data_IF_444371473354
#
_entry.id   IF_444371473354
#
_cell.length_a   1.000
_cell.length_b   1.000
_cell.length_c   1.000
_cell.angle_alpha   90.00
_cell.angle_beta   90.00
_cell.angle_gamma   90.00
#
_symmetry.space_group_name_H-M   'P 1'
#
loop_
_entity.id
_entity.type
_entity.pdbx_description
1 polymer ?
#
# COMPACT_ATOMS: atom_id res chain seq x y z
N UNK A 1 -88.86 3.91 26.71
CA UNK A 1 -90.02 4.64 26.03
C UNK A 1 -90.55 4.77 24.69
N UNK A 2 -90.87 3.63 24.17
CA UNK A 2 -92.08 3.74 23.04
C UNK A 2 -92.57 2.29 22.96
N UNK A 3 -93.56 1.97 23.25
CA UNK A 3 -94.04 0.87 23.20
C UNK A 3 -95.07 1.27 21.84
N UNK A 4 -94.68 0.70 20.98
CA UNK A 4 -95.64 0.48 19.87
C UNK A 4 -96.89 -0.64 20.30
N UNK A 5 -97.67 -0.16 20.21
CA UNK A 5 -99.63 -0.62 20.17
C UNK A 5 -99.12 -1.51 18.87
N UNK A 6 -98.58 -3.04 18.80
CA UNK A 6 -99.45 -3.68 18.34
C UNK A 6 -101.14 -4.30 18.23
N UNK A 7 -101.43 -2.89 17.58
CA UNK A 7 -102.83 -3.57 16.33
C UNK A 7 -102.83 -4.91 16.26
N UNK A 8 -103.45 -5.83 17.32
CA UNK A 8 -103.67 -7.06 16.84
C UNK A 8 -105.28 -6.95 16.23
N UNK A 9 -104.92 -6.67 15.09
CA UNK A 9 -106.11 -6.97 13.99
C UNK A 9 -106.46 -8.43 13.63
N UNK A 10 -107.61 -8.44 14.56
CA UNK A 10 -108.15 -9.91 14.17
C UNK A 10 -108.56 -10.08 13.03
N UNK A 11 -107.78 -10.89 12.57
CA UNK A 11 -107.78 -11.50 11.27
C UNK A 11 -109.07 -12.56 11.16
N UNK A 12 -110.06 -11.46 10.83
CA UNK A 12 -111.66 -12.61 10.52
C UNK A 12 -111.44 -13.85 10.28
N UNK A 13 -111.60 -15.04 11.20
CA UNK A 13 -111.81 -16.11 10.83
C UNK A 13 -113.10 -16.26 9.75
N UNK A 14 -113.02 -15.50 8.57
CA UNK A 14 -113.93 -15.75 7.04
C UNK A 14 -113.50 -17.17 6.46
N UNK A 15 -113.35 -18.09 6.75
CA UNK A 15 -112.72 -18.62 5.69
C UNK A 15 -113.16 -19.40 4.32
N UNK A 16 -112.85 -18.62 3.71
CA UNK A 16 -113.30 -18.41 1.99
C UNK A 16 -111.36 -19.02 1.64
N UNK A 17 -111.26 -20.17 1.07
CA UNK A 17 -109.98 -20.69 0.81
C UNK A 17 -110.13 -20.32 -0.65
N UNK A 18 -109.12 -19.42 -0.37
CA UNK A 18 -109.78 -18.33 -1.98
C UNK A 18 -108.33 -19.26 -2.86
N UNK A 19 -107.05 -19.95 -2.45
CA UNK A 19 -106.55 -20.38 -2.94
C UNK A 19 -106.60 -22.12 -2.84
N UNK A 20 -106.33 -22.76 -4.18
CA UNK A 20 -105.96 -24.09 -3.93
C UNK A 20 -105.14 -24.79 -3.19
N UNK A 21 -104.91 -25.34 -1.93
CA UNK A 21 -104.36 -25.66 -0.92
C UNK A 21 -102.93 -26.43 -1.63
N UNK A 22 -103.25 -26.94 -2.74
CA UNK A 22 -102.08 -27.42 -3.87
C UNK A 22 -101.74 -26.42 -4.48
N UNK A 23 -102.26 -25.38 -5.11
CA UNK A 23 -100.83 -24.04 -5.69
C UNK A 23 -100.33 -23.39 -4.34
N UNK A 24 -101.11 -22.91 -3.69
CA UNK A 24 -100.30 -22.28 -2.73
C UNK A 24 -98.75 -23.32 -1.89
N UNK A 25 -99.15 -24.72 -1.71
CA UNK A 25 -98.27 -25.41 -1.65
C UNK A 25 -96.76 -25.20 -2.84
N UNK A 26 -97.39 -25.43 -4.36
CA UNK A 26 -95.97 -25.03 -5.43
C UNK A 26 -95.44 -24.06 -5.02
N UNK A 27 -96.50 -23.17 -5.16
CA UNK A 27 -95.46 -21.28 -5.11
C UNK A 27 -94.80 -21.26 -4.09
N UNK A 28 -94.71 -22.24 -2.56
CA UNK A 28 -94.18 -22.36 -1.40
C UNK A 28 -92.95 -22.86 -1.75
N UNK A 29 -93.05 -23.90 -2.59
CA UNK A 29 -91.78 -24.58 -2.91
C UNK A 29 -90.87 -24.06 -4.21
N UNK A 30 -91.39 -23.52 -4.78
CA UNK A 30 -91.07 -22.52 -5.94
C UNK A 30 -89.87 -21.11 -5.64
N UNK A 31 -91.23 -20.68 -4.25
CA UNK A 31 -90.03 -19.62 -3.38
C UNK A 31 -88.90 -20.14 -2.70
N UNK A 32 -89.30 -21.55 -2.37
CA UNK A 32 -88.25 -21.97 -1.51
C UNK A 32 -86.54 -22.52 -2.69
N UNK A 33 -87.25 -22.77 -3.52
CA UNK A 33 -86.30 -23.17 -4.66
C UNK A 33 -85.25 -21.94 -5.28
N UNK A 34 -86.35 -20.97 -5.00
CA UNK A 34 -85.53 -19.59 -5.54
C UNK A 34 -84.68 -18.79 -4.26
N UNK A 35 -85.13 -18.85 -3.10
CA UNK A 35 -84.43 -18.31 -2.11
C UNK A 35 -83.32 -19.40 -1.39
N UNK A 36 -83.32 -20.55 -2.25
CA UNK A 36 -82.25 -21.59 -1.93
C UNK A 36 -80.92 -20.99 -3.05
N UNK A 37 -81.64 -21.06 -4.36
CA UNK A 37 -80.42 -20.24 -5.45
C UNK A 37 -79.86 -18.73 -5.12
N UNK A 38 -80.24 -18.08 -4.60
CA UNK A 38 -80.45 -17.22 -4.27
C UNK A 38 -79.35 -16.85 -3.16
N UNK A 39 -79.38 -17.72 -1.83
CA UNK A 39 -78.33 -18.16 -1.10
C UNK A 39 -77.30 -18.89 -1.94
N UNK A 40 -77.64 -19.53 -2.02
CA UNK A 40 -76.45 -20.66 -2.82
C UNK A 40 -75.68 -19.27 -3.89
N UNK A 41 -76.22 -18.71 -4.95
CA UNK A 41 -75.31 -17.52 -5.21
C UNK A 41 -74.66 -16.38 -4.42
N UNK A 42 -75.37 -16.02 -2.94
CA UNK A 42 -74.68 -15.48 -2.60
C UNK A 42 -73.42 -16.17 -1.66
N UNK A 43 -73.49 -17.14 -1.02
CA UNK A 43 -72.52 -17.77 -0.53
C UNK A 43 -71.37 -17.76 -1.83
N UNK A 44 -71.56 -18.08 -2.61
CA UNK A 44 -70.12 -18.23 -4.15
C UNK A 44 -69.90 -17.15 -4.03
N UNK A 45 -70.93 -15.97 -4.15
CA UNK A 45 -69.91 -14.25 -4.29
C UNK A 45 -69.29 -14.16 -2.89
N UNK A 46 -69.85 -14.52 -1.64
CA UNK A 46 -69.09 -14.47 -0.58
C UNK A 46 -67.48 -15.30 -0.41
N UNK A 47 -67.97 -16.31 -0.80
CA UNK A 47 -66.34 -17.33 -0.93
C UNK A 47 -65.55 -16.63 -2.49
N UNK A 48 -66.20 -16.69 -3.03
CA UNK A 48 -65.03 -15.52 -4.68
C UNK A 48 -64.30 -13.47 -3.36
N UNK A 49 -65.59 -13.31 -2.78
CA UNK A 49 -64.99 -11.82 -2.16
C UNK A 49 -63.48 -12.53 -0.67
N UNK A 50 -63.41 -13.78 -0.42
CA UNK A 50 -62.89 -14.07 0.48
C UNK A 50 -61.71 -14.48 -0.26
N UNK A 51 -61.81 -15.14 -1.19
CA UNK A 51 -60.29 -15.56 -2.42
C UNK A 51 -60.05 -14.04 -2.99
N UNK A 52 -60.51 -13.30 -3.23
CA UNK A 52 -60.14 -12.11 -3.71
C UNK A 52 -59.41 -11.30 -2.40
N UNK A 53 -59.22 -11.37 -1.39
CA UNK A 53 -59.15 -10.55 0.05
C UNK A 53 -58.16 -11.38 0.25
N UNK A 54 -58.08 -12.96 0.09
CA UNK A 54 -56.28 -13.84 0.04
C UNK A 54 -55.53 -13.52 -0.44
N UNK A 55 -56.18 -13.51 -2.04
CA UNK A 55 -54.91 -12.78 -2.85
C UNK A 55 -54.42 -12.03 -3.10
N UNK A 56 -55.51 -10.45 -2.58
CA UNK A 56 -54.80 -9.41 -2.54
C UNK A 56 -53.76 -9.33 -1.35
N UNK A 57 -54.44 -9.73 -0.33
CA UNK A 57 -53.08 -10.43 0.88
C UNK A 57 -51.91 -10.75 0.44
N UNK A 58 -51.43 -11.78 0.05
CA UNK A 58 -50.47 -12.16 -0.73
C UNK A 58 -50.01 -11.66 -1.95
N UNK A 59 -50.10 -10.50 -2.87
CA UNK A 59 -49.75 -9.74 -3.29
C UNK A 59 -49.25 -8.33 -2.55
N UNK A 60 -49.83 -8.16 -1.51
CA UNK A 60 -49.18 -7.25 -0.35
C UNK A 60 -47.95 -7.49 -0.26
N UNK A 61 -48.10 -9.23 0.93
CA UNK A 61 -46.60 -9.30 1.03
C UNK A 61 -45.54 -9.45 0.09
N UNK A 62 -45.84 -9.87 -0.87
CA UNK A 62 -45.08 -9.49 -2.32
C UNK A 62 -44.20 -8.80 -2.49
N UNK A 63 -45.14 -7.57 -2.76
CA UNK A 63 -44.70 -6.04 -2.61
C UNK A 63 -43.79 -5.77 -1.60
N UNK A 64 -43.89 -5.90 -0.44
CA UNK A 64 -43.33 -5.84 1.12
C UNK A 64 -41.66 -6.57 0.35
N UNK A 65 -41.85 -7.93 0.23
CA UNK A 65 -40.54 -8.64 0.02
C UNK A 65 -40.08 -7.62 -0.94
N UNK A 66 -40.35 -8.00 -2.37
CA UNK A 66 -39.97 -6.40 -3.27
C UNK A 66 -39.06 -5.36 -3.26
N UNK A 67 -40.08 -4.52 -2.30
CA UNK A 67 -39.39 -3.68 -1.81
C UNK A 67 -38.45 -3.67 -0.86
N UNK A 68 -38.33 -4.35 0.39
CA UNK A 68 -37.06 -4.72 0.72
C UNK A 68 -36.13 -5.00 0.11
N UNK A 69 -36.15 -5.89 -1.22
CA UNK A 69 -35.22 -5.93 -1.66
C UNK A 69 -34.46 -5.40 -2.61
N UNK A 70 -35.18 -4.42 -2.97
CA UNK A 70 -34.85 -3.64 -3.62
C UNK A 70 -34.41 -2.09 -2.57
N UNK A 71 -34.46 -1.95 -1.63
CA UNK A 71 -33.84 -1.18 -0.77
C UNK A 71 -32.60 -1.71 -0.22
N UNK A 72 -32.56 -3.18 -0.29
CA UNK A 72 -31.35 -3.33 0.34
C UNK A 72 -30.07 -3.65 -0.88
N UNK A 73 -30.84 -3.57 -2.34
CA UNK A 73 -29.83 -3.36 -3.75
C UNK A 73 -29.80 -2.12 -3.52
N UNK A 74 -30.27 -1.21 -3.31
CA UNK A 74 -29.88 0.60 -2.66
C UNK A 74 -29.22 0.52 -1.65
N UNK A 75 -28.82 0.09 -1.20
CA UNK A 75 -27.34 0.02 0.23
C UNK A 75 -26.52 -0.77 -0.22
N UNK A 76 -26.35 -1.95 -0.91
CA UNK A 76 -25.31 -2.43 -1.57
C UNK A 76 -24.93 -1.81 -2.59
N UNK A 77 -25.51 -0.62 -3.45
CA UNK A 77 -25.09 0.42 -4.47
C UNK A 77 -24.42 1.54 -4.05
N UNK A 78 -24.94 1.74 -2.52
CA UNK A 78 -24.26 3.10 -2.09
C UNK A 78 -23.02 3.07 -1.22
N UNK A 79 -22.97 1.76 -0.63
CA UNK A 79 -22.12 0.56 -0.16
C UNK A 79 -20.49 0.89 -1.34
N UNK A 80 -21.18 0.35 -2.60
CA UNK A 80 -20.23 0.19 -3.54
C UNK A 80 -19.47 1.52 -4.06
N UNK A 81 -20.66 2.33 -4.42
CA UNK A 81 -20.15 3.83 -4.35
C UNK A 81 -19.52 4.38 -3.43
N UNK A 82 -19.24 4.33 -2.10
CA UNK A 82 -18.78 4.46 -1.24
C UNK A 82 -16.67 4.12 -1.08
N UNK A 83 -16.91 2.61 -1.54
CA UNK A 83 -15.66 1.69 -2.05
C UNK A 83 -14.99 2.34 -3.22
N UNK A 84 -15.43 2.74 -4.30
CA UNK A 84 -15.17 3.23 -5.55
C UNK A 84 -14.69 4.71 -5.07
N UNK A 85 -15.20 5.62 -4.59
CA UNK A 85 -15.41 6.93 -3.82
C UNK A 85 -13.11 6.68 -3.24
N UNK A 86 -12.90 5.74 -2.37
CA UNK A 86 -12.04 5.25 -1.49
C UNK A 86 -10.71 4.81 -1.98
N UNK A 87 -11.76 4.13 -3.12
CA UNK A 87 -10.21 3.42 -4.13
C UNK A 87 -9.62 4.83 -4.95
N UNK A 88 -10.60 5.66 -5.20
CA UNK A 88 -10.13 6.95 -5.93
C UNK A 88 -9.17 7.81 -4.99
N UNK A 89 -9.88 7.96 -4.08
CA UNK A 89 -8.66 8.64 -3.09
C UNK A 89 -7.53 8.02 -2.86
N UNK A 90 -7.02 6.65 -2.84
CA UNK A 90 -6.55 5.89 -2.26
C UNK A 90 -5.39 6.12 -3.98
N UNK A 91 -5.89 5.75 -5.30
CA UNK A 91 -5.05 6.11 -5.84
C UNK A 91 -4.53 7.33 -7.00
N UNK A 92 -5.21 8.40 -6.29
CA UNK A 92 -4.34 9.92 -6.35
C UNK A 92 -3.69 10.17 -5.47
N UNK A 93 -3.50 9.27 -4.53
CA UNK A 93 -2.77 9.75 -3.33
C UNK A 93 -1.29 8.61 -3.66
N UNK A 94 -1.49 7.58 -4.02
CA UNK A 94 -0.28 6.41 -5.00
C UNK A 94 0.08 7.15 -5.96
N UNK A 95 -0.48 8.03 -7.03
CA UNK A 95 -0.34 8.86 -7.93
C UNK A 95 0.60 9.95 -7.86
N UNK A 96 0.04 11.00 -6.41
CA UNK A 96 1.08 12.11 -5.85
C UNK A 96 2.07 11.52 -5.48
N UNK A 97 2.41 10.16 -4.69
CA UNK A 97 4.04 9.63 -4.07
C UNK A 97 4.49 9.31 -4.81
N UNK A 98 4.23 8.65 -6.23
CA UNK A 98 4.83 8.41 -7.38
C UNK A 98 5.65 9.56 -7.94
N UNK A 99 4.72 10.32 -8.24
CA UNK A 99 4.96 11.93 -8.65
C UNK A 99 6.35 12.43 -7.90
N UNK A 100 5.79 12.18 -6.36
CA UNK A 100 7.11 13.18 -5.18
C UNK A 100 8.53 12.12 -5.65
N UNK A 101 8.39 10.91 -5.55
CA UNK A 101 9.72 9.77 -5.56
C UNK A 101 10.34 9.94 -6.46
N UNK A 102 9.54 10.72 -8.31
CA UNK A 102 9.92 10.73 -8.75
C UNK A 102 11.17 11.69 -9.08
N UNK A 103 10.81 12.86 -8.69
CA UNK A 103 11.11 14.01 -8.32
C UNK A 103 12.47 14.37 -7.49
N UNK A 104 12.41 13.42 -6.42
CA UNK A 104 13.35 13.63 -5.41
C UNK A 104 14.13 12.34 -6.08
N UNK A 105 13.81 11.23 -6.68
CA UNK A 105 14.53 10.51 -7.35
C UNK A 105 16.05 10.96 -8.50
N UNK A 106 14.99 11.87 -9.18
CA UNK A 106 16.01 12.99 -10.01
C UNK A 106 16.39 13.85 -9.65
N UNK A 107 16.54 14.83 -8.45
CA UNK A 107 17.27 15.44 -7.41
C UNK A 107 18.60 14.63 -6.86
N UNK A 108 18.87 13.44 -6.33
CA UNK A 108 19.06 12.56 -5.96
C UNK A 108 20.16 12.09 -7.31
N UNK A 109 19.66 11.57 -8.54
CA UNK A 109 20.57 11.70 -9.13
C UNK A 109 21.38 12.64 -9.95
N UNK A 110 20.84 13.95 -10.06
CA UNK A 110 21.44 15.37 -10.29
C UNK A 110 22.69 15.94 -9.79
N UNK A 111 22.36 15.11 -8.13
CA UNK A 111 23.11 15.43 -6.90
C UNK A 111 24.74 14.07 -7.29
N UNK A 112 24.09 12.87 -7.86
CA UNK A 112 25.07 11.74 -7.26
C UNK A 112 25.81 12.14 -9.23
N UNK A 113 25.65 12.90 -10.35
CA UNK A 113 26.13 13.43 -11.29
C UNK A 113 27.12 14.18 -11.07
N UNK A 114 26.62 15.70 -10.27
CA UNK A 114 27.43 16.91 -10.19
C UNK A 114 28.62 15.97 -9.26
N UNK A 115 28.25 15.24 -8.12
CA UNK A 115 29.94 14.24 -7.66
C UNK A 115 30.31 13.59 -7.93
N UNK A 116 30.22 13.11 -9.22
CA UNK A 116 30.46 12.06 -10.12
C UNK A 116 31.63 12.81 -11.02
N UNK A 117 31.30 14.07 -11.51
CA UNK A 117 31.33 15.04 -11.83
C UNK A 117 32.64 15.10 -11.60
N UNK A 118 32.83 15.71 -10.08
CA UNK A 118 34.07 16.01 -9.27
C UNK A 118 34.93 15.27 -9.34
N UNK A 119 34.53 13.97 -9.23
CA UNK A 119 35.58 12.84 -8.38
C UNK A 119 35.97 12.61 -9.72
N UNK A 120 35.50 12.71 -11.11
CA UNK A 120 36.31 12.61 -12.64
C UNK A 120 37.44 14.01 -12.67
N UNK A 121 37.00 14.84 -12.32
CA UNK A 121 37.69 16.16 -11.98
C UNK A 121 39.16 15.85 -11.32
N UNK A 122 38.38 15.61 -9.72
CA UNK A 122 39.89 15.35 -9.42
C UNK A 122 40.79 14.12 -9.62
N UNK A 123 40.01 12.87 -10.13
CA UNK A 123 40.97 11.53 -11.07
C UNK A 123 41.83 11.95 -11.66
N UNK A 124 41.50 12.65 -13.11
CA UNK A 124 42.34 13.22 -14.09
C UNK A 124 43.23 14.47 -13.49
N UNK A 125 42.90 15.35 -12.08
CA UNK A 125 44.24 15.75 -11.92
C UNK A 125 45.39 15.09 -10.79
N UNK A 126 44.59 14.10 -10.59
CA UNK A 126 45.64 12.70 -9.83
C UNK A 126 46.46 11.85 -10.66
N UNK A 127 45.98 11.63 -11.70
CA UNK A 127 46.46 11.44 -13.23
C UNK A 127 47.66 11.80 -13.41
N UNK A 128 47.41 13.59 -13.60
CA UNK A 128 47.95 14.55 -14.28
C UNK A 128 49.39 14.73 -13.40
N UNK A 129 49.22 14.41 -12.02
CA UNK A 129 50.20 14.47 -11.31
C UNK A 129 51.10 13.60 -11.13
N UNK A 130 50.46 12.28 -10.98
CA UNK A 130 50.99 11.31 -11.32
C UNK A 130 52.18 11.02 -12.16
N UNK A 131 51.73 11.68 -13.70
CA UNK A 131 52.65 11.49 -14.63
C UNK A 131 53.56 12.72 -14.47
N UNK A 132 53.55 13.47 -13.78
CA UNK A 132 54.26 14.79 -13.74
C UNK A 132 55.43 14.10 -12.76
N UNK A 133 54.96 13.32 -11.67
CA UNK A 133 55.71 13.01 -10.66
C UNK A 133 56.37 11.43 -11.64
N UNK A 134 56.16 10.74 -12.28
CA UNK A 134 56.72 9.86 -13.34
C UNK A 134 58.20 10.29 -14.35
N UNK A 135 57.61 11.59 -14.55
CA UNK A 135 58.59 12.33 -15.93
C UNK A 135 59.70 12.98 -15.05
N UNK A 136 59.50 13.39 -13.68
CA UNK A 136 60.59 13.81 -12.91
C UNK A 136 61.35 12.54 -12.31
N UNK A 137 60.94 11.49 -11.61
CA UNK A 137 61.18 10.40 -11.89
C UNK A 137 62.35 9.70 -13.10
N UNK A 138 61.76 9.63 -14.07
CA UNK A 138 62.24 8.93 -15.14
C UNK A 138 63.86 10.32 -15.68
N UNK A 139 62.99 11.47 -15.33
CA UNK A 139 64.31 12.30 -15.93
C UNK A 139 65.72 12.40 -14.82
N UNK A 140 65.17 12.25 -13.70
CA UNK A 140 65.81 11.98 -12.75
C UNK A 140 66.74 10.47 -12.62
N UNK A 141 65.90 9.44 -13.13
CA UNK A 141 67.08 8.35 -13.53
C UNK A 141 67.89 8.28 -14.41
N UNK A 142 67.47 9.50 -15.74
CA UNK A 142 68.24 9.71 -16.88
C UNK A 142 69.56 10.59 -16.47
N UNK A 143 69.64 11.45 -15.33
CA UNK A 143 70.50 12.32 -14.45
C UNK A 143 71.18 11.43 -14.22
N UNK A 144 70.97 10.15 -13.39
CA UNK A 144 72.03 9.43 -12.60
C UNK A 144 72.60 8.70 -13.54
N UNK A 145 72.47 8.29 -14.47
CA UNK A 145 72.61 7.11 -15.97
C UNK A 145 74.27 8.34 -16.34
N UNK A 146 73.47 9.12 -16.54
CA UNK A 146 74.39 10.33 -17.24
C UNK A 146 75.41 10.89 -16.28
N UNK A 147 75.26 10.84 -14.95
CA UNK A 147 76.33 11.25 -13.75
C UNK A 147 77.07 9.66 -13.62
N UNK A 148 76.30 8.80 -14.03
CA UNK A 148 77.41 8.00 -13.70
C UNK A 148 78.13 7.01 -15.13
N UNK A 149 77.83 7.55 -15.82
CA UNK A 149 78.59 7.38 -17.24
C UNK A 149 79.96 8.85 -17.08
N UNK A 150 79.18 9.85 -16.45
CA UNK A 150 80.08 10.76 -15.90
C UNK A 150 81.58 10.45 -15.39
N UNK A 151 80.96 9.48 -14.56
CA UNK A 151 81.94 9.28 -12.91
C UNK A 151 83.12 8.13 -13.93
N UNK A 152 81.87 7.51 -15.03
CA UNK A 152 83.03 6.54 -15.46
C UNK A 152 84.06 6.72 -16.41
N UNK A 153 83.40 8.28 -17.56
CA UNK A 153 84.25 9.14 -17.83
C UNK A 153 85.23 9.58 -16.77
N UNK A 154 85.08 10.38 -16.05
CA UNK A 154 86.17 10.96 -15.11
C UNK A 154 86.82 10.22 -14.19
N UNK A 155 86.54 8.86 -14.35
CA UNK A 155 87.30 7.75 -13.01
C UNK A 155 88.55 7.49 -14.24
N UNK A 156 88.12 7.23 -15.85
CA UNK A 156 88.89 6.83 -16.95
C UNK A 156 89.65 8.43 -16.91
N UNK A 157 89.64 9.40 -17.30
CA UNK A 157 89.94 10.86 -17.25
C UNK A 157 91.08 10.91 -15.83
N UNK A 158 90.89 10.90 -14.47
CA UNK A 158 91.75 10.52 -13.78
C UNK A 158 92.86 9.56 -13.35
N UNK A 159 92.12 8.18 -14.04
CA UNK A 159 93.37 7.16 -14.93
C UNK A 159 94.91 7.84 -15.41
N UNK A 160 94.31 8.76 -16.54
CA UNK A 160 95.17 9.43 -17.35
C UNK A 160 95.62 10.25 -16.99
N UNK A 161 94.86 11.39 -16.09
CA UNK A 161 95.56 12.98 -14.95
C UNK A 161 96.61 12.38 -14.08
N UNK A 162 96.49 11.38 -13.47
CA UNK A 162 97.72 10.66 -12.79
C UNK A 162 98.42 10.18 -13.58
N UNK A 163 98.80 9.55 -14.60
CA UNK A 163 99.98 9.55 -15.61
C UNK A 163 100.62 10.93 -15.79
N UNK A 164 99.63 12.03 -16.26
CA UNK A 164 100.17 13.68 -16.59
C UNK A 164 100.63 14.39 -15.32
N UNK A 165 99.84 13.93 -14.19
CA UNK A 165 100.47 14.72 -12.86
C UNK A 165 101.51 14.23 -12.56
N UNK A 166 101.73 12.47 -12.69
CA UNK A 166 103.33 12.26 -12.38
C UNK A 166 104.30 12.63 -13.37
N UNK A 167 103.39 13.30 -14.84
CA UNK A 167 104.83 13.90 -15.66
C UNK A 167 104.76 15.43 -15.60
N UNK A 168 103.79 16.23 -14.99
CA UNK A 168 103.82 17.34 -14.99
C UNK A 168 104.58 17.55 -13.13
N UNK A 169 104.70 17.16 -12.09
CA UNK A 169 104.91 16.38 -11.00
C UNK A 169 106.98 16.77 -11.23
N UNK A 170 106.74 16.01 -12.03
CA UNK A 170 108.49 15.76 -12.74
C UNK A 170 108.71 16.70 -13.27
N UNK A 171 108.28 18.23 -13.88
CA UNK A 171 108.16 19.58 -14.52
C UNK A 171 107.95 20.41 -13.06
N UNK A 172 107.39 20.43 -12.43
CA UNK A 172 107.11 21.36 -11.28
C UNK A 172 108.12 21.16 -9.82
N UNK A 173 108.74 20.39 -9.87
CA UNK A 173 109.87 20.09 -8.88
C UNK A 173 111.21 20.91 -9.70
N UNK A 174 111.25 21.58 -10.66
CA UNK A 174 112.16 22.97 -11.29
C UNK A 174 112.06 24.89 -11.17
N UNK A 175 110.35 24.86 -11.23
CA UNK A 175 109.51 26.01 -10.99
C UNK A 175 109.47 25.79 -9.66
N UNK A 176 110.00 26.29 -8.65
CA UNK A 176 109.71 27.62 -7.50
C UNK A 176 108.35 27.89 -6.37
N UNK A 177 108.28 26.97 -5.77
CA UNK A 177 107.90 27.71 -4.38
C UNK A 177 106.88 29.10 -4.07
N UNK A 178 106.04 29.88 -4.01
CA UNK A 178 105.13 30.70 -3.66
C UNK A 178 103.54 30.63 -3.37
N UNK A 179 103.02 30.53 -2.54
CA UNK A 179 101.61 30.20 -1.98
C UNK A 179 100.56 31.11 -2.66
N UNK A 180 99.34 30.05 -2.16
CA UNK A 180 97.69 30.88 -2.83
C UNK A 180 97.65 31.46 -1.35
N UNK A 181 96.88 32.94 -1.68
CA UNK A 181 95.98 33.76 -0.58
C UNK A 181 95.19 34.14 -1.35
N UNK A 182 93.86 33.50 -0.87
CA UNK A 182 92.38 33.28 -0.64
C UNK A 182 91.75 34.83 -0.48
N UNK A 183 91.00 35.11 -1.51
CA UNK A 183 90.45 36.24 -1.48
C UNK A 183 88.79 35.56 -1.18
N UNK A 184 88.27 36.31 -0.32
CA UNK A 184 86.43 36.17 -0.34
C UNK A 184 86.01 35.12 0.47
N UNK A 185 85.26 35.65 2.24
CA UNK A 185 84.06 34.78 2.32
C UNK A 185 83.38 35.35 3.33
N UNK A 186 82.36 36.10 3.21
CA UNK A 186 80.66 36.09 3.69
C UNK A 186 81.07 37.41 5.42
N UNK A 187 80.32 38.02 4.84
CA UNK A 187 79.58 38.80 6.21
C UNK A 187 77.96 38.40 5.92
N UNK A 188 78.09 37.76 7.25
CA UNK A 188 76.96 37.28 7.63
C UNK A 188 76.93 38.32 9.48
N UNK A 189 75.26 38.34 9.28
CA UNK A 189 74.62 38.70 10.50
C UNK A 189 74.46 40.54 10.82
N UNK A 190 73.17 40.30 10.16
CA UNK A 190 72.34 41.57 11.02
C UNK A 190 71.95 42.74 10.77
N UNK A 191 70.86 43.11 10.01
CA UNK A 191 69.84 43.81 10.22
C UNK A 191 68.54 43.88 10.43
N UNK A 192 68.15 44.10 11.91
CA UNK A 192 66.67 43.69 12.18
C UNK A 192 66.03 44.84 12.38
N UNK A 193 66.04 45.60 11.74
CA UNK A 193 65.19 46.93 11.88
C UNK A 193 64.99 47.58 9.81
N UNK A 194 64.33 46.45 9.32
CA UNK A 194 63.84 46.82 7.99
C UNK A 194 62.19 46.41 7.95
N UNK A 195 60.88 46.71 8.43
CA UNK A 195 59.51 45.91 8.91
C UNK A 195 58.80 47.11 8.92
N UNK A 196 59.15 48.25 9.02
CA UNK A 196 58.54 49.68 9.31
C UNK A 196 58.44 50.75 8.48
N UNK A 197 59.18 50.53 7.32
CA UNK A 197 59.24 51.69 6.33
C UNK A 197 58.26 51.06 5.05
N UNK A 198 57.96 51.57 4.52
CA UNK A 198 56.59 51.37 2.73
C UNK A 198 55.97 50.02 2.62
N UNK A 199 55.01 50.28 3.03
CA UNK A 199 53.33 50.05 2.79
C UNK A 199 53.02 50.85 1.86
N UNK A 200 53.15 50.97 0.72
CA UNK A 200 52.26 51.99 -0.25
C UNK A 200 51.34 51.96 0.82
N UNK A 201 50.60 53.43 1.01
CA UNK A 201 49.11 53.95 1.38
C UNK A 201 47.81 53.47 0.79
N UNK A 202 48.51 53.86 -0.57
CA UNK A 202 47.44 52.66 -1.89
C UNK A 202 47.37 51.46 -2.12
N UNK A 203 48.37 50.47 -1.80
CA UNK A 203 47.93 48.68 -1.37
C UNK A 203 47.52 48.97 -0.20
N UNK A 204 47.31 49.52 0.95
CA UNK A 204 46.50 49.49 2.00
C UNK A 204 45.44 49.81 1.78
N UNK A 205 45.10 50.93 1.03
CA UNK A 205 43.63 51.70 0.90
C UNK A 205 42.66 50.25 -0.34
N UNK A 206 43.60 49.93 -1.52
CA UNK A 206 43.55 48.60 -2.04
C UNK A 206 42.61 47.53 -1.50
N UNK A 207 43.48 47.17 -0.29
CA UNK A 207 43.05 45.86 0.19
C UNK A 207 41.76 46.31 1.29
N UNK A 208 41.89 47.26 1.73
CA UNK A 208 40.60 47.57 2.39
C UNK A 208 39.24 48.10 1.52
N UNK A 209 39.77 48.39 0.56
CA UNK A 209 38.32 48.56 -0.49
C UNK A 209 38.33 47.08 -0.71
N UNK A 210 38.99 45.93 -1.07
CA UNK A 210 38.77 44.66 -1.10
C UNK A 210 37.97 44.28 0.13
N UNK A 211 38.47 44.39 1.60
CA UNK A 211 37.95 43.87 2.50
C UNK A 211 36.06 44.42 2.52
N UNK A 212 36.05 45.53 2.35
CA UNK A 212 34.47 46.45 2.33
C UNK A 212 33.85 45.98 1.87
N UNK A 213 34.50 45.71 0.11
CA UNK A 213 33.41 44.79 -0.86
C UNK A 213 33.27 43.47 -0.35
N UNK A 214 34.33 42.74 -0.02
CA UNK A 214 33.95 41.43 1.07
C UNK A 214 32.76 41.58 1.82
N UNK A 215 32.71 42.37 2.71
CA UNK A 215 32.05 42.59 3.93
C UNK A 215 30.58 43.17 3.49
N UNK A 216 30.55 43.57 2.41
CA UNK A 216 29.33 44.66 1.47
C UNK A 216 28.52 42.79 1.06
N UNK A 217 29.48 42.23 0.33
CA UNK A 217 28.83 40.81 -0.49
C UNK A 217 28.25 40.14 0.79
N UNK A 218 29.32 39.63 1.74
CA UNK A 218 28.70 38.89 3.01
C UNK A 218 27.30 39.70 4.15
N UNK A 219 27.01 40.75 3.58
CA UNK A 219 26.00 41.48 4.67
C UNK A 219 25.22 41.09 3.63
N UNK A 220 24.84 41.50 1.65
CA UNK A 220 24.20 40.98 1.33
C UNK A 220 23.80 39.47 1.43
N UNK A 221 24.66 38.79 1.30
CA UNK A 221 24.26 36.59 1.19
C UNK A 221 23.34 37.36 2.70
N UNK A 222 23.80 37.43 4.01
CA UNK A 222 23.69 37.33 5.45
C UNK A 222 22.22 38.04 5.50
N UNK A 223 21.62 38.89 4.64
CA UNK A 223 20.17 39.43 4.48
C UNK A 223 19.52 38.41 3.48
N UNK A 224 19.99 38.06 2.88
CA UNK A 224 18.72 37.11 1.85
C UNK A 224 18.83 35.95 2.68
N UNK A 225 19.79 35.55 3.09
CA UNK A 225 19.49 34.23 4.57
C UNK A 225 18.75 34.37 5.58
N UNK A 226 18.80 35.74 6.20
CA UNK A 226 17.24 36.29 7.05
C UNK A 226 16.05 36.32 6.63
N UNK A 227 16.23 37.29 5.07
CA UNK A 227 14.99 36.83 4.20
C UNK A 227 14.39 35.65 4.10
N UNK A 228 15.18 35.08 3.59
CA UNK A 228 14.55 33.31 3.63
C UNK A 228 13.92 32.90 4.66
N UNK A 229 15.05 32.99 5.96
CA UNK A 229 14.42 32.73 6.76
C UNK A 229 12.78 33.12 7.87
N UNK A 230 12.79 34.29 7.57
CA UNK A 230 11.95 34.68 7.99
C UNK A 230 10.23 34.31 7.09
N UNK A 231 10.73 34.15 5.86
CA UNK A 231 9.67 33.36 4.73
C UNK A 231 9.39 32.27 4.93
N UNK A 232 10.22 31.26 5.74
CA UNK A 232 10.24 30.07 6.29
C UNK A 232 9.52 30.28 7.79
N UNK A 233 9.93 31.43 8.90
CA UNK A 233 8.92 31.10 9.54
C UNK A 233 7.65 31.43 9.21
N UNK A 234 7.31 32.72 8.53
CA UNK A 234 5.95 33.06 8.23
C UNK A 234 5.06 31.90 7.74
N UNK A 235 5.84 31.30 7.09
CA UNK A 235 5.14 29.82 6.40
C UNK A 235 4.67 28.52 7.09
N UNK A 236 5.75 28.38 8.13
CA UNK A 236 5.09 27.93 9.60
C UNK A 236 4.27 28.06 10.29
N UNK A 237 4.05 29.55 10.60
CA UNK A 237 3.39 30.47 11.36
C UNK A 237 1.95 30.15 11.05
N UNK A 238 1.86 30.16 9.61
CA UNK A 238 0.70 30.02 8.86
C UNK A 238 0.07 28.78 8.94
N UNK A 239 0.71 27.74 8.89
CA UNK A 239 0.49 26.03 8.93
C UNK A 239 0.29 26.05 10.20
N UNK A 240 1.00 26.31 11.84
CA UNK A 240 0.34 26.25 12.95
C UNK A 240 -1.11 27.08 13.28
N UNK A 241 -1.65 28.08 12.90
CA UNK A 241 -2.50 28.78 13.04
C UNK A 241 -3.51 27.55 12.00
N UNK A 242 -3.21 27.47 11.15
CA UNK A 242 -4.60 26.12 10.41
C UNK A 242 -3.69 25.03 11.23
N UNK A 243 -3.64 24.59 12.01
CA UNK A 243 -4.12 23.37 12.65
C UNK A 243 -4.46 23.68 13.84
N UNK A 244 -4.11 24.56 14.26
CA UNK A 244 -4.96 25.07 15.55
C UNK A 244 -6.12 25.55 15.11
N UNK A 245 -6.91 26.05 13.95
CA UNK A 245 -8.15 25.78 14.07
C UNK A 245 -8.99 24.70 13.46
N UNK A 246 -8.26 23.09 12.93
CA UNK A 246 -8.41 21.84 13.15
C UNK A 246 -8.40 21.38 14.36
N UNK A 247 -7.46 22.04 15.33
CA UNK A 247 -7.69 21.26 16.84
C UNK A 247 -8.70 21.62 17.27
N UNK A 248 -9.19 23.02 17.10
CA UNK A 248 -10.96 23.35 17.78
C UNK A 248 -11.64 22.80 16.82
N UNK A 249 -11.53 22.79 15.68
CA UNK A 249 -12.83 21.97 15.22
C UNK A 249 -12.74 20.49 15.52
N UNK A 250 -12.25 19.78 15.65
CA UNK A 250 -12.12 18.35 16.46
C UNK A 250 -12.34 17.99 17.93
N UNK A 251 -12.25 19.26 18.91
CA UNK A 251 -12.54 19.69 20.19
C UNK A 251 -13.74 19.70 20.09
N UNK A 252 -14.50 20.49 19.46
CA UNK A 252 -15.99 20.92 19.03
C UNK A 252 -16.65 19.60 18.78
N UNK A 253 -15.96 18.45 17.74
CA UNK A 253 -16.58 17.15 17.35
C UNK A 253 -16.38 16.43 18.30
N UNK A 254 -15.25 16.36 19.03
CA UNK A 254 -15.02 15.63 20.82
C UNK A 254 -16.17 15.92 21.33
N UNK A 255 -16.54 17.56 21.97
CA UNK A 255 -17.28 17.21 22.75
C UNK A 255 -18.74 17.14 22.49
N UNK A 256 -19.43 17.65 21.08
CA UNK A 256 -20.55 16.71 20.79
C UNK A 256 -20.91 15.48 20.70
N UNK A 257 -19.29 14.82 20.38
CA UNK A 257 -19.93 13.43 21.01
C UNK A 257 -19.81 13.00 22.59
N UNK A 258 -19.35 13.60 23.31
CA UNK A 258 -19.58 13.17 24.69
C UNK A 258 -20.80 13.66 25.00
N UNK A 259 -21.51 14.97 24.78
CA UNK A 259 -22.66 15.24 24.84
C UNK A 259 -23.92 14.10 24.39
N UNK A 260 -23.76 13.93 23.36
CA UNK A 260 -24.11 12.46 22.59
C UNK A 260 -24.17 11.02 23.12
N UNK A 261 -23.07 10.87 23.76
CA UNK A 261 -23.00 9.91 24.73
C UNK A 261 -23.60 9.43 26.04
N UNK A 262 -23.89 11.20 26.75
CA UNK A 262 -24.54 11.46 28.19
C UNK A 262 -26.12 10.78 27.87
N UNK A 263 -26.57 11.59 26.05
CA UNK A 263 -27.71 11.25 25.88
C UNK A 263 -28.26 10.07 25.82
N UNK A 264 -27.42 9.32 25.17
CA UNK A 264 -27.60 7.90 24.91
C UNK A 264 -27.57 7.13 26.89
N UNK A 265 -26.92 7.35 27.45
CA UNK A 265 -27.02 6.90 28.48
C UNK A 265 -27.84 7.24 29.41
N UNK A 266 -28.30 8.42 29.36
CA UNK A 266 -29.99 8.79 29.87
C UNK A 266 -30.92 8.11 29.77
N UNK A 267 -31.17 7.96 27.74
CA UNK A 267 -31.91 7.11 27.60
C UNK A 267 -32.12 5.53 27.46
N UNK A 268 -31.13 5.12 27.86
CA UNK A 268 -30.58 3.66 28.62
C UNK A 268 -31.49 3.87 29.60
N UNK A 269 -31.21 4.68 30.74
CA UNK A 269 -31.37 4.96 31.90
C UNK A 269 -32.94 5.13 32.15
N UNK A 270 -33.51 5.94 30.92
CA UNK A 270 -34.99 5.78 31.34
C UNK A 270 -35.27 4.72 30.44
N UNK A 271 -35.10 3.66 29.34
CA UNK A 271 -35.66 2.23 29.04
C UNK A 271 -35.13 1.27 30.15
N UNK A 272 -34.33 1.36 31.19
CA UNK A 272 -34.40 0.50 31.87
C UNK A 272 -35.44 0.95 33.04
N UNK A 273 -35.76 2.13 33.44
CA UNK A 273 -36.78 2.38 34.13
C UNK A 273 -38.30 2.16 34.01
N UNK A 274 -38.40 2.02 32.01
CA UNK A 274 -39.81 1.59 31.53
C UNK A 274 -39.98 0.38 31.85
N UNK A 275 -38.49 -0.31 31.40
CA UNK A 275 -38.45 -2.24 31.65
C UNK A 275 -38.86 -2.43 32.88
N UNK A 276 -38.36 -1.73 33.89
CA UNK A 276 -39.03 -1.68 35.35
C UNK A 276 -40.51 -1.70 35.60
N UNK A 277 -40.70 -0.78 35.16
CA UNK A 277 -41.97 -0.28 35.43
C UNK A 277 -43.22 -0.76 34.63
N UNK A 278 -42.69 -1.25 33.15
CA UNK A 278 -43.81 -2.44 32.68
C UNK A 278 -43.31 -3.72 33.21
N UNK A 279 -44.33 -4.01 33.81
CA UNK A 279 -45.33 -5.54 34.24
C UNK A 279 -45.38 -6.65 33.18
N UNK A 280 -45.24 -5.56 32.29
CA UNK A 280 -44.88 -6.88 30.78
C UNK A 280 -44.17 -7.17 30.40
N UNK A 281 -43.01 -8.18 30.73
CA UNK A 281 -41.79 -8.79 30.18
C UNK A 281 -42.41 -8.85 28.62
N UNK A 282 -41.22 -8.12 27.63
CA UNK A 282 -40.69 -9.00 26.20
C UNK A 282 -40.03 -9.75 26.17
N UNK A 283 -40.50 -10.88 25.94
CA UNK A 283 -39.94 -12.12 26.31
C UNK A 283 -39.15 -12.30 25.50
N UNK A 284 -37.44 -12.09 25.78
CA UNK A 284 -36.69 -13.15 24.86
C UNK A 284 -36.88 -13.22 23.58
N UNK A 285 -36.07 -12.27 22.84
CA UNK A 285 -35.29 -12.58 21.15
C UNK A 285 -34.22 -11.78 20.91
N UNK A 286 -32.83 -11.99 22.06
CA UNK A 286 -31.75 -11.13 20.99
C UNK A 286 -30.68 -12.14 21.67
N UNK A 287 -29.36 -12.55 21.33
CA UNK A 287 -28.54 -13.15 21.35
C UNK A 287 -27.41 -12.30 22.36
N UNK A 288 -27.18 -12.23 23.90
CA UNK A 288 -26.61 -11.47 24.64
C UNK A 288 -25.03 -12.35 24.74
N UNK A 289 -24.35 -11.66 23.32
CA UNK A 289 -22.88 -12.28 23.04
C UNK A 289 -22.06 -11.34 21.87
N UNK A 290 -22.15 -9.62 22.51
CA UNK A 290 -21.07 -9.45 21.79
C UNK A 290 -20.90 -8.66 23.58
N UNK A 291 -19.96 -8.90 23.75
CA UNK A 291 -19.29 -8.93 24.96
C UNK A 291 -18.38 -7.56 24.73
N UNK A 292 -18.82 -6.25 24.88
CA UNK A 292 -18.18 -5.29 25.44
C UNK A 292 -17.34 -5.30 26.54
N UNK A 293 -16.24 -5.45 26.79
CA UNK A 293 -15.24 -5.65 28.33
C UNK A 293 -15.74 -4.06 28.51
N UNK A 294 -16.65 -2.98 28.68
CA UNK A 294 -16.66 -2.01 29.74
C UNK A 294 -15.87 -2.32 30.52
N UNK A 295 -14.91 -2.03 30.97
CA UNK A 295 -13.33 -1.67 31.87
C UNK A 295 -14.07 0.18 32.13
N UNK A 296 -14.80 0.06 33.65
CA UNK A 296 -14.92 1.02 34.13
C UNK A 296 -16.07 1.23 35.48
N UNK A 297 -15.84 1.27 36.36
CA UNK A 297 -16.83 0.74 37.30
C UNK A 297 -17.67 2.12 37.74
N UNK A 298 -18.48 1.82 38.76
CA UNK A 298 -18.05 1.90 39.90
C UNK A 298 -18.32 1.19 41.07
N UNK A 299 -17.69 0.70 41.75
CA UNK A 299 -17.77 -0.41 43.21
C UNK A 299 -18.43 0.53 44.13
N UNK A 300 -19.26 -0.02 44.57
CA UNK A 300 -20.41 0.70 45.76
C UNK A 300 -19.38 -0.03 46.94
N UNK A 301 -18.96 1.64 47.52
CA UNK A 301 -18.41 0.90 48.82
C UNK A 301 -19.26 1.05 49.80
N UNK A 302 -18.77 -0.88 50.61
CA UNK A 302 -19.46 -1.03 51.51
C UNK A 302 -18.23 -1.32 52.61
N UNK A 303 -18.36 -0.72 53.77
CA UNK A 303 -17.81 -0.45 55.24
C UNK A 303 -17.64 -2.27 55.75
N UNK A 304 -16.77 -2.58 56.23
CA UNK A 304 -16.15 -3.70 56.74
C UNK A 304 -14.70 -3.44 57.65
N UNK A 305 -14.61 -3.07 58.31
CA UNK A 305 -13.01 -3.29 59.36
C UNK A 305 -12.84 -4.42 59.31
N UNK A 306 -11.91 -4.87 58.93
CA UNK A 306 -10.63 -5.98 59.66
C UNK A 306 -9.37 -5.46 59.71
N UNK A 307 -8.40 -5.00 60.69
CA UNK A 307 -7.68 -5.43 60.89
C UNK A 307 -6.06 -5.34 60.42
N UNK A 308 -5.12 -4.45 60.31
CA UNK A 308 -3.43 -4.62 60.43
C UNK A 308 -2.31 -5.82 60.37
N UNK A 309 -1.90 -5.59 58.96
CA UNK A 309 -0.97 -5.64 58.90
C UNK A 309 -0.03 -4.96 57.62
N UNK A 310 0.77 -4.30 58.43
CA UNK A 310 1.73 -3.39 58.02
C UNK A 310 2.33 -4.30 56.81
N UNK A 311 2.51 -3.41 55.30
CA UNK A 311 3.59 -3.55 54.74
C UNK A 311 3.21 -2.40 53.86
N UNK A 312 4.15 -1.75 53.09
CA UNK A 312 4.34 -0.51 52.78
C UNK A 312 3.69 -0.32 50.83
N UNK A 313 3.05 0.65 50.31
CA UNK A 313 2.37 0.37 49.24
C UNK A 313 3.79 1.36 48.46
N UNK A 314 4.07 0.55 47.63
CA UNK A 314 4.94 0.22 46.23
C UNK A 314 3.89 1.41 45.32
N UNK A 315 4.00 2.60 45.15
CA UNK A 315 2.87 3.16 44.15
C UNK A 315 3.85 3.27 43.18
N UNK A 316 2.91 2.06 42.58
CA UNK A 316 3.37 2.40 40.62
C UNK A 316 2.80 3.76 39.93
N UNK A 317 3.46 4.55 39.96
CA UNK A 317 2.91 6.04 39.46
C UNK A 317 3.67 5.17 37.60
N UNK A 318 2.72 5.05 36.78
CA UNK A 318 2.39 4.62 35.53
C UNK A 318 3.21 6.01 35.00
N UNK A 319 4.48 6.01 34.71
CA UNK A 319 5.11 6.99 34.47
C UNK A 319 4.84 6.68 33.04
N UNK A 320 3.96 8.23 32.17
CA UNK A 320 4.13 8.41 30.31
C UNK A 320 5.72 8.20 30.43
N UNK A 321 5.98 7.23 29.47
CA UNK A 321 6.99 7.26 28.84
C UNK A 321 7.49 8.46 27.84
N UNK A 322 8.06 9.76 28.30
CA UNK A 322 8.96 10.50 27.25
C UNK A 322 9.87 9.81 26.79
N UNK A 323 10.19 9.54 25.97
CA UNK A 323 11.44 9.13 25.49
C UNK A 323 12.48 10.28 24.81
N UNK A 324 12.83 11.07 25.70
CA UNK A 324 14.28 11.59 26.01
C UNK A 324 14.97 10.88 26.88
N UNK A 325 16.32 10.19 26.35
CA UNK A 325 17.04 9.02 27.28
C UNK A 325 18.34 8.62 26.56
N UNK A 326 19.02 9.36 25.82
CA UNK A 326 20.92 9.02 25.97
C UNK A 326 21.12 7.80 25.55
N UNK A 327 21.55 7.41 24.35
CA UNK A 327 22.21 6.61 23.78
C UNK A 327 23.26 6.30 24.46
N UNK A 328 22.76 4.85 25.26
CA UNK A 328 24.20 4.10 25.57
C UNK A 328 22.96 2.42 25.38
N UNK A 329 24.50 1.53 24.31
CA UNK A 329 23.96 0.88 23.29
C UNK A 329 23.43 -0.18 23.82
N UNK A 330 22.18 -0.24 23.56
CA UNK A 330 21.35 -1.45 23.59
C UNK A 330 22.28 -2.83 22.30
N UNK A 331 22.52 -3.28 23.40
CA UNK A 331 23.28 -4.85 22.82
C UNK A 331 22.01 -5.42 21.54
N UNK A 332 22.77 -5.49 20.59
CA UNK A 332 21.42 -6.20 19.48
C UNK A 332 21.28 -7.65 20.15
N UNK A 333 21.57 -8.09 20.86
CA UNK A 333 21.01 -9.36 21.87
C UNK A 333 19.47 -8.83 22.72
N UNK A 334 19.25 -7.69 22.95
CA UNK A 334 18.45 -7.20 24.26
C UNK A 334 17.30 -6.66 23.22
N UNK A 335 17.82 -6.16 22.17
CA UNK A 335 16.56 -5.81 20.94
C UNK A 335 15.89 -7.10 20.49
N UNK A 336 16.77 -8.15 20.70
CA UNK A 336 16.72 -9.47 19.12
C UNK A 336 15.52 -10.32 20.74
N UNK A 337 16.65 -10.21 21.68
CA UNK A 337 15.22 -10.31 22.84
C UNK A 337 13.90 -10.15 23.33
N UNK A 338 13.66 -8.78 23.04
CA UNK A 338 13.05 -8.04 23.47
C UNK A 338 12.08 -8.14 22.07
N UNK A 339 12.16 -8.59 20.97
CA UNK A 339 11.49 -8.84 20.00
C UNK A 339 10.93 -10.40 20.10
N UNK A 340 11.64 -11.23 20.68
CA UNK A 340 11.28 -12.56 20.13
C UNK A 340 10.04 -13.18 21.64
N UNK A 341 10.44 -11.73 23.01
CA UNK A 341 9.43 -12.17 23.80
C UNK A 341 8.03 -11.56 23.13
N UNK A 342 8.24 -10.66 23.20
CA UNK A 342 6.98 -9.60 21.90
C UNK A 342 6.55 -10.69 21.00
N UNK A 343 6.86 -11.32 20.12
CA UNK A 343 6.36 -12.31 19.31
C UNK A 343 5.86 -13.64 19.85
N UNK A 344 6.88 -14.50 21.47
CA UNK A 344 5.85 -14.92 21.70
C UNK A 344 4.34 -14.60 22.42
N UNK A 345 4.35 -13.31 23.10
CA UNK A 345 2.95 -13.08 23.87
C UNK A 345 2.15 -12.96 22.47
N UNK A 346 2.31 -12.25 21.44
CA UNK A 346 1.76 -11.91 20.42
C UNK A 346 1.28 -13.10 19.56
N UNK A 347 1.80 -14.40 19.57
CA UNK A 347 1.41 -15.52 18.93
C UNK A 347 0.50 -16.56 20.07
N UNK A 348 0.79 -16.32 21.42
CA UNK A 348 0.03 -16.90 22.61
C UNK A 348 -1.26 -15.63 22.27
N UNK A 349 -1.39 -14.35 22.59
CA UNK A 349 -2.86 -13.60 22.65
C UNK A 349 -3.79 -14.34 21.21
N UNK A 350 -2.84 -14.31 19.97
CA UNK A 350 -3.36 -14.81 19.02
C UNK A 350 -4.26 -16.41 19.11
N UNK A 351 -3.08 -16.97 19.89
CA UNK A 351 -3.87 -18.70 20.62
C UNK A 351 -5.24 -18.66 21.02
N UNK A 352 -4.92 -17.55 22.23
CA UNK A 352 -5.96 -17.26 23.23
C UNK A 352 -7.12 -16.74 22.66
N UNK A 353 -7.43 -15.66 21.69
CA UNK A 353 -8.50 -15.11 21.17
C UNK A 353 -9.44 -16.48 19.82
N UNK A 354 -9.00 -17.76 19.75
CA UNK A 354 -9.95 -18.59 19.16
C UNK A 354 -8.90 -18.40 17.64
N UNK A 355 -9.47 -19.45 16.86
CA UNK A 355 -8.02 -20.10 15.67
C UNK A 355 -8.15 -18.78 14.83
N UNK A 356 -7.53 -17.98 14.12
CA UNK A 356 -7.03 -16.87 13.52
C UNK A 356 -7.65 -17.26 12.22
N UNK A 357 -8.34 -16.24 11.57
CA UNK A 357 -9.09 -17.11 10.08
C UNK A 357 -8.03 -17.43 9.15
N UNK A 358 -7.16 -16.75 9.21
CA UNK A 358 -5.77 -17.61 8.03
C UNK A 358 -5.61 -18.96 8.50
N UNK A 359 -5.57 -19.08 9.61
CA UNK A 359 -5.19 -20.49 10.55
C UNK A 359 -6.24 -21.73 10.17
N UNK A 360 -7.54 -20.75 10.15
CA UNK A 360 -9.16 -22.21 9.77
C UNK A 360 -8.54 -22.05 8.22
N UNK A 361 -7.93 -20.83 7.35
CA UNK A 361 -8.71 -21.08 6.02
C UNK A 361 -7.45 -22.03 5.46
N UNK A 362 -5.98 -22.02 6.16
CA UNK A 362 -4.90 -23.24 6.12
C UNK A 362 -5.21 -24.42 6.42
N UNK A 363 -6.06 -24.46 7.12
CA UNK A 363 -6.69 -25.40 7.85
C UNK A 363 -7.66 -26.22 6.81
N UNK A 364 -8.35 -25.40 6.26
CA UNK A 364 -9.23 -25.63 5.29
C UNK A 364 -8.65 -25.90 3.71
N UNK A 365 -7.79 -25.51 3.56
CA UNK A 365 -6.91 -25.82 2.08
C UNK A 365 -6.22 -26.95 2.35
N UNK A 366 -5.28 -27.15 3.93
CA UNK A 366 -4.78 -28.79 4.21
C UNK A 366 -5.42 -29.59 3.93
N UNK A 367 -6.82 -29.65 4.15
CA UNK A 367 -8.15 -30.73 4.34
C UNK A 367 -8.37 -30.70 2.67
N UNK A 368 -8.49 -29.39 2.35
CA UNK A 368 -9.04 -30.10 0.59
C UNK A 368 -7.46 -30.69 -0.13
N UNK A 369 -6.56 -29.89 0.20
CA UNK A 369 -5.41 -30.87 -0.18
C UNK A 369 -5.43 -32.25 -0.41
N UNK A 370 -5.41 -32.84 0.79
CA UNK A 370 -5.78 -33.94 1.44
C UNK A 370 -6.87 -34.58 0.48
N UNK A 371 -7.59 -34.35 0.15
CA UNK A 371 -9.10 -35.13 -0.18
C UNK A 371 -8.69 -35.13 -1.82
N UNK A 372 -7.88 -33.67 -1.90
CA UNK A 372 -7.80 -33.72 -3.76
C UNK A 372 -6.68 -35.37 -3.73
N UNK A 373 -5.20 -34.83 -3.14
CA UNK A 373 -4.50 -36.21 -3.32
C UNK A 373 -5.40 -37.34 -2.60
N UNK A 374 -6.11 -37.92 -2.26
CA UNK A 374 -6.99 -39.01 -2.15
C UNK A 374 -7.89 -39.35 -3.32
N UNK A 375 -8.06 -38.42 -3.97
CA UNK A 375 -8.83 -38.23 -4.86
C UNK A 375 -7.78 -39.04 -6.59
N UNK A 376 -6.37 -38.27 -6.21
CA UNK A 376 -5.97 -38.41 -7.00
C UNK A 376 -5.33 -39.91 -6.88
N UNK A 377 -5.12 -40.61 -5.68
CA UNK A 377 -4.84 -42.13 -5.45
C UNK A 377 -5.74 -42.85 -5.72
N UNK A 378 -7.15 -42.39 -5.84
CA UNK A 378 -8.21 -43.51 -6.20
C UNK A 378 -8.09 -43.35 -7.98
N UNK A 379 -8.16 -42.67 -8.66
CA UNK A 379 -7.82 -42.22 -9.98
C UNK A 379 -6.69 -42.95 -10.78
N UNK A 380 -5.71 -43.01 -9.36
CA UNK A 380 -4.90 -44.07 -10.02
C UNK A 380 -4.49 -45.41 -9.71
N UNK A 381 -5.35 -45.27 -8.74
CA UNK A 381 -5.67 -47.18 -8.21
C UNK A 381 -7.05 -47.52 -9.53
N UNK A 382 -7.49 -46.99 -9.84
CA UNK A 382 -8.27 -46.85 -10.76
C UNK A 382 -7.92 -47.19 -11.99
N UNK A 383 -6.85 -46.95 -12.80
CA UNK A 383 -6.22 -46.94 -13.48
C UNK A 383 -5.26 -48.36 -13.70
N UNK A 384 -5.65 -49.40 -13.25
CA UNK A 384 -4.90 -50.85 -13.12
C UNK A 384 -5.66 -51.67 -12.86
N UNK A 385 -5.48 -52.70 -13.83
CA UNK A 385 -6.60 -53.22 -15.19
C UNK A 385 -7.46 -53.52 -15.09
N UNK A 386 -8.94 -53.30 -15.19
CA UNK A 386 -9.96 -54.06 -15.66
C UNK A 386 -10.67 -53.99 -17.19
N UNK A 387 -10.63 -54.83 -17.79
CA UNK A 387 -10.94 -55.17 -19.09
C UNK A 387 -12.33 -54.56 -19.62
N UNK A 388 -12.69 -54.01 -20.74
CA UNK A 388 -13.47 -54.19 -21.62
C UNK A 388 -13.96 -53.28 -22.06
N UNK A 389 -13.56 -52.70 -23.48
CA UNK A 389 -14.09 -52.59 -24.93
C UNK A 389 -12.82 -52.07 -25.94
N UNK A 390 -13.27 -52.84 -26.76
CA UNK A 390 -12.49 -52.88 -27.87
C UNK A 390 -12.67 -52.07 -28.86
N UNK A 391 -11.23 -51.91 -29.99
CA UNK A 391 -10.61 -51.03 -30.83
C UNK A 391 -11.37 -50.63 -32.02
N UNK A 392 -10.94 -49.46 -32.43
CA UNK A 392 -10.98 -48.56 -33.46
C UNK A 392 -9.67 -48.25 -34.28
N UNK A 393 -9.12 -49.22 -35.09
CA UNK A 393 -8.00 -49.11 -36.03
C UNK A 393 -8.83 -48.10 -37.20
N UNK A 394 -7.29 -47.66 -37.79
CA UNK A 394 -6.03 -47.58 -38.32
C UNK A 394 -5.60 -46.47 -38.99
N UNK A 395 -4.35 -46.29 -39.06
CA UNK A 395 -3.88 -45.26 -39.97
C UNK A 395 -2.49 -45.01 -39.62
N UNK A 396 -1.83 -45.70 -40.06
CA UNK A 396 -0.07 -45.39 -40.40
C UNK A 396 0.26 -45.95 -41.78
N UNK A 397 0.96 -46.12 -42.71
CA UNK A 397 2.03 -46.09 -42.42
C UNK A 397 3.13 -44.83 -42.96
N UNK A 398 4.64 -45.23 -41.98
CA UNK A 398 5.87 -45.34 -42.85
C UNK A 398 6.89 -44.11 -43.16
N UNK A 399 7.53 -43.55 -42.92
CA UNK A 399 8.86 -43.44 -43.34
C UNK A 399 9.18 -42.26 -44.16
N UNK A 400 10.03 -41.57 -44.08
CA UNK A 400 11.45 -41.19 -45.16
C UNK A 400 12.46 -40.06 -44.38
N UNK A 401 13.79 -41.05 -44.37
CA UNK A 401 14.98 -40.34 -43.81
C UNK A 401 15.32 -39.30 -44.90
N UNK A 402 16.03 -37.61 -44.25
CA UNK A 402 16.91 -37.23 -44.71
C UNK A 402 16.94 -35.98 -43.48
N UNK A 403 17.91 -35.67 -42.98
CA UNK A 403 20.07 -35.48 -43.11
C UNK A 403 19.75 -34.13 -44.07
N UNK A 404 20.59 -33.22 -42.92
CA UNK A 404 20.99 -32.42 -43.62
C UNK A 404 21.34 -30.98 -42.81
N UNK A 405 22.29 -30.72 -41.64
CA UNK A 405 23.36 -29.56 -41.47
C UNK A 405 22.62 -28.27 -41.35
N UNK A 406 23.03 -27.50 -40.07
CA UNK A 406 23.93 -26.52 -39.46
C UNK A 406 23.98 -25.27 -40.01
N UNK A 407 24.31 -24.21 -40.25
CA UNK A 407 24.79 -23.57 -38.18
C UNK A 407 24.27 -22.06 -38.03
N UNK A 408 24.71 -21.88 -37.21
CA UNK A 408 24.78 -20.55 -36.54
C UNK A 408 24.22 -19.80 -35.46
N UNK A 409 24.46 -19.26 -34.94
CA UNK A 409 24.86 -18.83 -33.62
C UNK A 409 24.58 -18.31 -32.33
N UNK A 410 25.32 -18.93 -31.57
CA UNK A 410 25.40 -18.04 -29.87
C UNK A 410 23.76 -17.84 -29.33
N UNK A 411 24.51 -17.57 -27.45
CA UNK A 411 23.66 -18.66 -25.97
C UNK A 411 22.88 -18.06 -25.50
N UNK A 412 21.44 -18.52 -25.01
CA UNK A 412 21.27 -18.79 -23.96
C UNK A 412 20.61 -17.79 -23.32
N UNK A 413 19.65 -17.37 -23.28
CA UNK A 413 18.41 -17.11 -21.46
C UNK A 413 17.76 -18.57 -21.31
N UNK A 414 18.13 -18.86 -20.15
CA UNK A 414 17.31 -20.08 -19.47
C UNK A 414 16.25 -20.22 -19.34
N UNK A 415 16.00 -21.26 -20.54
CA UNK A 415 14.60 -21.95 -20.10
C UNK A 415 14.82 -23.59 -20.05
N UNK A 416 14.14 -23.94 -18.44
CA UNK A 416 14.06 -25.03 -18.51
C UNK A 416 13.12 -25.72 -19.22
N UNK A 417 13.00 -26.81 -20.41
CA UNK A 417 12.04 -26.92 -20.59
C UNK A 417 11.13 -28.06 -20.04
N UNK A 418 10.30 -28.04 -20.10
CA UNK A 418 8.81 -28.97 -20.03
C UNK A 418 7.95 -29.21 -21.36
N UNK A 419 8.18 -30.04 -21.90
CA UNK A 419 7.75 -30.63 -23.17
C UNK A 419 6.36 -29.99 -23.78
N UNK A 420 6.45 -29.08 -25.07
CA UNK A 420 5.92 -29.84 -26.19
C UNK A 420 3.99 -29.95 -26.20
N UNK A 421 3.26 -29.65 -25.30
CA UNK A 421 2.03 -29.22 -25.20
C UNK A 421 1.38 -27.86 -25.53
N UNK A 422 0.88 -27.54 -26.55
CA UNK A 422 0.38 -26.03 -26.58
C UNK A 422 -0.81 -26.15 -25.37
N UNK A 423 -0.83 -25.23 -24.20
CA UNK A 423 -1.88 -25.18 -23.57
C UNK A 423 -3.51 -25.19 -24.26
N UNK A 424 -4.03 -26.29 -24.13
CA UNK A 424 -5.46 -26.37 -25.05
C UNK A 424 -6.50 -24.93 -24.94
N UNK A 425 -6.32 -23.84 -23.79
CA UNK A 425 -6.65 -22.68 -23.81
C UNK A 425 -5.94 -21.94 -25.28
N UNK A 426 -4.67 -21.93 -25.57
CA UNK A 426 -4.38 -21.48 -27.13
C UNK A 426 -4.67 -22.13 -28.06
N UNK A 427 -5.49 -23.31 -27.99
CA UNK A 427 -6.02 -23.62 -29.51
C UNK A 427 -7.43 -23.29 -29.18
N UNK A 428 -8.05 -22.97 -28.36
CA UNK A 428 -9.55 -22.56 -28.01
C UNK A 428 -9.20 -20.89 -28.59
N UNK A 429 -7.98 -20.25 -28.50
CA UNK A 429 -8.23 -19.35 -28.73
C UNK A 429 -8.10 -18.40 -30.21
N UNK A 430 -7.21 -19.61 -30.47
CA UNK A 430 -7.24 -19.96 -32.52
C UNK A 430 -8.23 -20.30 -33.07
N UNK A 431 -8.95 -21.45 -32.28
CA UNK A 431 -10.47 -21.66 -32.79
C UNK A 431 -11.28 -20.28 -32.80
N UNK A 432 -11.33 -19.51 -31.67
CA UNK A 432 -12.03 -18.57 -31.23
C UNK A 432 -12.00 -17.13 -32.74
N UNK A 433 -10.63 -17.27 -32.69
CA UNK A 433 -10.01 -16.09 -33.65
C UNK A 433 -10.32 -16.33 -35.46
N UNK A 434 -10.44 -18.18 -35.65
CA UNK A 434 -10.64 -18.33 -36.70
C UNK A 434 -12.15 -18.35 -36.88
N UNK A 435 -12.96 -18.54 -36.00
CA UNK A 435 -14.30 -18.46 -35.85
C UNK A 435 -14.64 -17.15 -36.29
N UNK A 436 -14.06 -15.60 -35.37
CA UNK A 436 -14.95 -14.46 -35.68
C UNK A 436 -14.00 -13.62 -37.25
N UNK A 437 -13.02 -14.07 -37.46
CA UNK A 437 -12.70 -13.91 -38.54
C UNK A 437 -13.46 -14.81 -39.96
N UNK A 438 -13.67 -15.98 -39.61
CA UNK A 438 -14.91 -15.86 -41.02
C UNK A 438 -16.13 -15.89 -40.77
N UNK A 439 -16.93 -15.48 -39.64
CA UNK A 439 -18.25 -14.71 -39.50
C UNK A 439 -17.34 -13.04 -40.29
N UNK A 440 -16.43 -12.68 -39.97
CA UNK A 440 -16.07 -11.27 -40.65
C UNK A 440 -16.52 -11.22 -42.04
N UNK A 441 -15.76 -12.45 -42.43
CA UNK A 441 -15.68 -12.59 -43.80
C UNK A 441 -16.74 -12.87 -44.54
N UNK A 442 -17.54 -13.68 -43.93
CA UNK A 442 -19.16 -13.99 -44.23
C UNK A 442 -20.05 -12.54 -44.22
N UNK A 443 -19.69 -12.05 -43.11
CA UNK A 443 -20.48 -11.00 -43.27
C UNK A 443 -20.26 -9.39 -44.25
N UNK A 444 -19.17 -9.78 -44.68
CA UNK A 444 -18.22 -8.79 -45.85
C UNK A 444 -18.73 -9.50 -47.35
N UNK A 445 -18.82 -10.75 -47.79
CA UNK A 445 -19.49 -11.33 -48.58
C UNK A 445 -20.75 -11.18 -49.20
N UNK A 446 -21.66 -11.10 -47.87
CA UNK A 446 -23.05 -10.92 -47.87
C UNK A 446 -23.39 -8.88 -48.10
N UNK A 447 -22.08 -8.27 -47.83
CA UNK A 447 -22.35 -6.92 -47.46
C UNK A 447 -21.69 -6.28 -49.66
N UNK A 448 -21.42 -7.32 -50.67
CA UNK A 448 -21.37 -6.89 -51.75
C UNK A 448 -22.50 -6.50 -52.47
N UNK A 449 -22.46 -5.66 -53.11
CA UNK A 449 -23.68 -4.43 -54.14
C UNK A 449 -24.41 -5.28 -54.71
N UNK A 450 -25.76 -5.34 -54.50
CA UNK A 450 -26.18 -5.72 -56.12
C UNK A 450 -26.23 -4.65 -56.55
N UNK A 451 -25.77 -4.43 -57.92
CA UNK A 451 -25.76 -3.60 -58.76
C UNK A 451 -26.04 -4.45 -59.91
N UNK A 452 -27.84 -4.04 -60.28
CA UNK A 452 -28.11 -4.24 -62.12
C UNK A 452 -29.12 -5.79 -61.96
N UNK A 453 -30.46 -5.23 -61.58
CA UNK A 453 -31.35 -5.74 -63.08
C UNK A 453 -32.77 -4.80 -62.81
N UNK A 454 -32.88 -4.01 -63.65
CA UNK A 454 -34.39 -3.69 -64.23
C UNK A 454 -34.21 -2.32 -65.02
N UNK A 455 -34.17 -3.01 -66.04
CA UNK A 455 -34.83 -2.03 -67.36
C UNK A 455 -36.21 -2.52 -67.97
N UNK A 456 -37.04 -1.46 -68.20
CA UNK A 456 -37.98 -1.53 -68.79
C UNK A 456 -39.08 -0.54 -68.18
#
# INVERSE_FOLDING_TARGET
>A
MLTDVILEEDFDKNGEAWYDPRDLEHDLHLAAELGKTLLDRNRELEQALQQMYSTNQEQLQEIEHLNKQVDLLRQMNDQHAKVYEQLDEAARDLEQGNVRLVQDSRLAQQKIHSLTETVEGLQTYMEDLQTQVEELKTAQAERNKRDLAEQRRSLGAQSVSCLKELYDLHHDRRLGHGGPRVEGLWSLQGSFYDQDKRQDPEEENAVLQRSVQTLQSQIAVERGRREAAELERDATSRENSGLEQRLVSLAGCSARKKELEAEVEQLRLLWRAECANSIRRPERLLPDEVFFASEDGPRQEENEETVEKEEEPRQFILQRCNSDGVLKGASADEIRRGHERLCVRRAEAVKQRGISLLNEVDAQYSALQVKYDELLRRCQQTDGPSHRATPASNGSPASSRSRRRRSSAAPSDLTVVVDGQQPEYKALFKEIFNCIQKTRDDLGDNRSPVEGSGSA
#
